data_IF_820479068696
#
_entry.id   IF_820479068696
#
_cell.length_a   1.000
_cell.length_b   1.000
_cell.length_c   1.000
_cell.angle_alpha   90.00
_cell.angle_beta   90.00
_cell.angle_gamma   90.00
#
_symmetry.space_group_name_H-M   'P 1'
#
loop_
_entity.id
_entity.type
_entity.pdbx_description
1 polymer ?
#
# COMPACT_ATOMS: atom_id res chain seq x y z
N UNK A 1 -9.42 7.08 24.00
CA UNK A 1 -10.34 6.47 23.11
C UNK A 1 -9.49 7.03 21.48
N UNK A 2 -10.19 8.03 21.10
CA UNK A 2 -9.65 8.82 19.93
C UNK A 2 -8.51 8.81 19.13
N UNK A 3 -7.35 8.66 20.65
CA UNK A 3 -6.14 8.69 19.96
C UNK A 3 -5.66 7.44 19.62
N UNK A 4 -6.14 6.42 20.06
CA UNK A 4 -5.88 5.05 19.94
C UNK A 4 -6.35 4.82 18.43
N UNK A 5 -7.68 5.17 17.86
CA UNK A 5 -8.22 4.63 16.99
C UNK A 5 -7.17 5.52 16.06
N UNK A 6 -6.65 6.55 16.07
CA UNK A 6 -6.43 7.24 14.96
C UNK A 6 -4.59 6.63 15.00
N UNK A 7 -3.94 6.43 16.17
CA UNK A 7 -2.61 5.63 15.79
C UNK A 7 -3.13 4.20 15.30
N UNK A 8 -4.41 3.52 15.55
CA UNK A 8 -4.27 2.48 14.40
C UNK A 8 -4.48 2.42 13.33
N UNK A 9 -5.43 3.44 12.96
CA UNK A 9 -5.54 3.99 11.55
C UNK A 9 -4.45 4.19 10.67
N UNK A 10 -3.50 5.48 11.24
CA UNK A 10 -1.89 5.27 10.54
C UNK A 10 -1.52 3.96 10.64
N UNK A 11 -1.20 3.36 11.77
CA UNK A 11 -0.31 2.29 11.77
C UNK A 11 -0.76 0.88 9.94
N UNK A 12 -2.52 0.78 9.99
CA UNK A 12 -3.04 -0.25 8.98
C UNK A 12 -2.76 0.80 7.68
N UNK A 13 -2.65 2.43 7.59
CA UNK A 13 -2.28 2.88 6.78
C UNK A 13 -0.78 2.74 6.14
N UNK A 14 0.07 2.33 7.05
CA UNK A 14 1.74 2.29 6.67
C UNK A 14 1.61 0.95 5.88
N UNK A 15 0.99 0.08 7.23
CA UNK A 15 1.23 -1.66 6.53
C UNK A 15 0.34 -1.88 5.06
N UNK A 16 -0.63 -0.89 4.68
CA UNK A 16 -1.44 -1.05 3.19
C UNK A 16 -0.68 0.02 2.39
N UNK A 17 0.17 0.48 2.48
CA UNK A 17 1.06 1.14 1.60
C UNK A 17 2.32 0.39 1.31
N UNK A 18 2.76 -0.11 2.13
CA UNK A 18 3.75 -0.72 2.24
C UNK A 18 3.47 -2.44 1.27
N UNK A 19 2.27 -3.27 1.48
CA UNK A 19 2.15 -3.82 0.68
C UNK A 19 1.46 -3.50 -0.56
N UNK A 20 1.25 -2.37 -0.61
CA UNK A 20 0.54 -2.25 -2.35
C UNK A 20 1.72 -1.60 -3.32
N UNK A 21 2.54 -1.13 -2.33
CA UNK A 21 4.67 -0.89 -2.94
C UNK A 21 4.91 -2.43 -3.22
N UNK A 22 4.95 -3.10 -2.47
CA UNK A 22 5.18 -4.43 -2.96
C UNK A 22 4.49 -5.26 -3.87
N UNK A 23 3.06 -5.26 -4.18
CA UNK A 23 2.42 -5.83 -5.09
C UNK A 23 2.51 -5.11 -6.26
N UNK A 24 2.80 -3.73 -6.60
CA UNK A 24 3.40 -2.70 -7.38
C UNK A 24 4.79 -3.51 -7.93
N UNK A 25 5.67 -3.19 -7.26
CA UNK A 25 6.93 -3.77 -8.07
C UNK A 25 6.87 -5.39 -8.12
N UNK A 26 6.45 -5.97 -7.26
CA UNK A 26 6.64 -7.50 -7.44
C UNK A 26 5.28 -7.59 -9.30
N UNK A 27 4.31 -6.41 -9.74
CA UNK A 27 3.68 -6.98 -10.93
C UNK A 27 4.70 -6.11 -12.03
N UNK A 28 5.49 -5.65 -12.22
CA UNK A 28 6.47 -5.03 -12.82
C UNK A 28 7.84 -5.91 -12.75
N UNK A 29 8.22 -6.66 -11.81
CA UNK A 29 9.65 -6.69 -11.57
C UNK A 29 8.73 -8.69 -12.41
N UNK A 30 9.36 -9.09 -13.24
CA UNK A 30 9.29 -10.38 -13.91
C UNK A 30 10.37 -10.77 -13.30
N UNK A 31 10.32 -12.13 -12.77
CA UNK A 31 11.49 -13.16 -12.10
C UNK A 31 12.37 -12.68 -12.88
N UNK A 32 13.76 -12.30 -12.70
CA UNK A 32 14.94 -12.10 -13.21
C UNK A 32 15.66 -13.26 -12.54
N UNK A 33 15.54 -14.51 -13.25
CA UNK A 33 16.28 -16.24 -13.45
C UNK A 33 17.50 -15.81 -14.60
N UNK A 34 18.28 -14.99 -13.80
CA UNK A 34 19.76 -14.70 -14.93
C UNK A 34 19.35 -13.19 -15.77
N UNK A 35 19.37 -13.06 -17.09
CA UNK A 35 19.78 -12.48 -18.23
C UNK A 35 18.15 -12.66 -18.69
N UNK A 36 17.31 -13.78 -18.35
CA UNK A 36 15.96 -13.80 -18.63
C UNK A 36 14.72 -12.77 -18.26
N UNK A 37 14.80 -11.90 -18.57
CA UNK A 37 13.60 -10.47 -18.17
C UNK A 37 12.09 -11.23 -18.61
N UNK A 38 11.92 -12.27 -17.73
CA UNK A 38 10.24 -13.07 -17.99
C UNK A 38 9.67 -11.53 -17.84
N UNK A 39 8.95 -10.93 -18.28
CA UNK A 39 7.73 -9.83 -18.03
C UNK A 39 6.38 -10.26 -18.21
N UNK A 40 6.08 -10.63 -16.98
CA UNK A 40 4.75 -11.32 -16.96
C UNK A 40 4.06 -9.90 -16.19
N UNK A 41 3.89 -8.95 -17.00
CA UNK A 41 2.96 -7.75 -16.88
C UNK A 41 1.70 -8.61 -15.97
N UNK A 42 1.59 -8.49 -14.90
CA UNK A 42 0.37 -8.41 -14.10
C UNK A 42 -0.37 -7.50 -13.93
N UNK A 43 -1.19 -7.38 -14.80
CA UNK A 43 -2.47 -5.98 -14.82
C UNK A 43 -3.20 -6.31 -13.54
N UNK A 44 -3.46 -7.51 -12.66
CA UNK A 44 -4.26 -7.68 -11.84
C UNK A 44 -3.73 -6.99 -10.65
N UNK A 45 -2.49 -7.58 -10.45
CA UNK A 45 -1.69 -7.43 -9.03
C UNK A 45 -1.11 -5.68 -9.35
N UNK A 46 -0.77 -5.48 -10.34
CA UNK A 46 -1.24 -3.62 -10.77
C UNK A 46 -2.27 -2.95 -10.38
N UNK A 47 -3.50 -3.17 -10.36
CA UNK A 47 -4.72 -2.85 -9.95
C UNK A 47 -4.69 -2.53 -8.68
N UNK A 48 -4.36 -4.10 -8.04
CA UNK A 48 -4.50 -4.28 -6.71
C UNK A 48 -3.83 -3.34 -5.30
N UNK A 49 -1.87 -3.61 -6.31
CA UNK A 49 -1.02 -2.18 -5.71
C UNK A 49 -2.13 -1.37 -5.48
N UNK A 50 -2.02 -0.49 -6.63
CA UNK A 50 -2.80 1.02 -6.88
C UNK A 50 -4.00 1.15 -5.89
N UNK A 51 -5.24 -0.02 -5.65
CA UNK A 51 -6.34 0.29 -4.54
C UNK A 51 -5.59 -0.01 -2.92
N UNK A 52 -4.12 -1.08 -2.85
CA UNK A 52 -3.71 -0.83 -1.44
C UNK A 52 -2.97 0.96 -1.34
N UNK A 53 -2.56 1.09 -2.23
CA UNK A 53 -1.87 2.35 -2.32
C UNK A 53 -3.50 3.89 -1.96
N UNK A 54 -4.19 3.66 -2.63
CA UNK A 54 -5.61 4.37 -1.76
C UNK A 54 -5.86 4.60 -0.97
N UNK A 55 -5.94 3.02 -0.39
CA UNK A 55 -6.34 2.74 0.97
C UNK A 55 -5.40 3.23 1.74
N UNK A 56 -4.13 3.05 1.41
CA UNK A 56 -2.97 3.53 2.81
C UNK A 56 -3.27 5.40 2.70
N UNK A 57 -3.53 5.89 1.52
CA UNK A 57 -3.45 7.05 1.91
C UNK A 57 -4.65 7.53 2.39
N UNK A 58 -6.41 7.22 2.32
CA UNK A 58 -7.07 7.30 3.02
C UNK A 58 -7.19 7.51 4.79
N UNK A 59 -6.36 6.12 5.13
CA UNK A 59 -6.12 5.90 6.30
C UNK A 59 -5.12 6.64 7.24
N UNK A 60 -4.05 6.87 6.63
CA UNK A 60 -2.97 8.12 7.27
C UNK A 60 -3.58 9.28 6.95
N UNK A 61 -4.43 9.54 5.77
CA UNK A 61 -5.18 11.23 6.29
C UNK A 61 -6.02 10.72 7.49
N UNK A 62 -6.92 10.10 7.08
CA UNK A 62 -8.00 10.19 8.00
C UNK A 62 -7.49 9.79 9.46
N UNK A 63 -6.44 8.78 9.77
CA UNK A 63 -5.57 8.91 11.15
C UNK A 63 -4.94 10.26 11.47
N UNK A 64 -4.57 10.96 10.49
CA UNK A 64 -3.76 12.46 11.14
C UNK A 64 -5.42 13.51 11.25
N UNK A 65 -6.05 13.61 10.62
CA UNK A 65 -7.54 14.32 11.03
C UNK A 65 -7.64 13.88 12.19
N UNK A 66 -8.18 12.41 12.25
CA UNK A 66 -8.95 12.44 13.41
C UNK A 66 -8.14 12.46 14.88
N UNK A 67 -6.83 12.20 14.87
CA UNK A 67 -5.56 12.24 15.73
C UNK A 67 -5.58 14.04 16.19
N UNK A 68 -5.45 14.86 14.93
CA UNK A 68 -5.62 16.49 15.18
C UNK A 68 -7.07 17.12 15.84
N UNK A 69 -8.45 16.08 15.81
CA UNK A 69 -9.21 16.57 16.29
C UNK A 69 -9.36 16.20 17.62
N UNK A 70 -9.91 17.51 18.41
CA UNK A 70 -9.70 17.36 19.96
C UNK A 70 -10.82 16.23 20.42
#
# INVERSE_FOLDING_TARGET
>A
MKKIIAILLIATGVLAGYTGLEKLNKSETGFKIGELEIKAQDSGAKNTGYAYLGIAIICIIGGVVTASRK
#
